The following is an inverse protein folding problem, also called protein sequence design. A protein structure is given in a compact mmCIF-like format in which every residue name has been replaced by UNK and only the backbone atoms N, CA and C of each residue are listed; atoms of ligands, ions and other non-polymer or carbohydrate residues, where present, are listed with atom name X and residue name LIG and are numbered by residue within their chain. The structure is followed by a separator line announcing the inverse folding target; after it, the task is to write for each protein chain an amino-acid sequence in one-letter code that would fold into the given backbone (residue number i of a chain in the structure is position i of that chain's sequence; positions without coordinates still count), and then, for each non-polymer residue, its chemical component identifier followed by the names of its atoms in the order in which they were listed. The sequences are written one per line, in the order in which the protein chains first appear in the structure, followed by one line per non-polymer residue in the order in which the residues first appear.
data_IF_846123977656
#
_entry.id   IF_846123977656
#
_cell.length_a   1.000
_cell.length_b   1.000
_cell.length_c   1.000
_cell.angle_alpha   90.00
_cell.angle_beta   90.00
_cell.angle_gamma   90.00
#
_symmetry.space_group_name_H-M   'P 1'
#
loop_
_entity.id
_entity.type
_entity.pdbx_description
1 polymer ?
#
# COMPACT_ATOMS: atom_id res chain seq x y z
N UNK A 1 3.86 -81.18 8.09
CA UNK A 1 4.67 -81.65 9.46
C UNK A 1 5.01 -80.06 10.11
N UNK A 2 4.32 -79.45 10.84
CA UNK A 2 3.62 -79.77 12.16
C UNK A 2 4.62 -79.08 13.22
N UNK A 3 4.28 -78.03 14.07
CA UNK A 3 3.98 -78.00 15.49
C UNK A 3 3.78 -76.62 15.54
N UNK A 4 2.73 -76.32 15.95
CA UNK A 4 2.42 -74.94 17.08
C UNK A 4 2.95 -75.18 18.26
N UNK A 5 3.79 -74.24 18.77
CA UNK A 5 3.31 -74.33 20.17
C UNK A 5 3.00 -72.93 20.55
N UNK A 6 2.03 -72.65 21.22
CA UNK A 6 1.07 -71.42 21.98
C UNK A 6 2.22 -71.54 23.45
N UNK A 7 2.33 -69.90 23.95
CA UNK A 7 2.13 -69.88 25.39
C UNK A 7 1.85 -68.06 25.62
N UNK A 8 0.41 -68.04 25.77
CA UNK A 8 -0.07 -66.97 26.58
C UNK A 8 0.74 -66.58 27.89
N UNK A 9 1.32 -65.52 28.52
CA UNK A 9 1.21 -64.97 29.71
C UNK A 9 0.67 -63.37 29.35
N UNK A 10 -0.65 -63.58 30.07
CA UNK A 10 -1.24 -62.01 30.04
C UNK A 10 -0.63 -61.68 31.35
N UNK A 11 0.23 -60.39 31.26
CA UNK A 11 0.76 -59.54 32.58
C UNK A 11 -0.33 -58.62 32.87
N UNK A 12 -0.77 -58.50 34.20
CA UNK A 12 -1.79 -57.58 34.59
C UNK A 12 -1.43 -56.05 34.54
N UNK A 13 -3.14 -55.30 33.83
CA UNK A 13 -3.03 -54.70 33.50
C UNK A 13 -2.55 -53.08 34.39
N UNK A 14 -2.35 -52.91 35.52
CA UNK A 14 -2.18 -52.04 36.78
C UNK A 14 -0.87 -51.55 37.24
N UNK A 15 0.27 -51.46 36.12
CA UNK A 15 1.56 -51.03 36.65
C UNK A 15 1.74 -50.02 35.91
N UNK A 16 1.35 -49.71 34.82
CA UNK A 16 1.08 -48.58 34.12
C UNK A 16 0.34 -47.44 34.18
N UNK A 17 -0.41 -47.72 34.88
CA UNK A 17 -0.96 -46.01 35.63
C UNK A 17 -0.15 -44.91 36.98
N UNK A 18 0.45 -45.76 37.20
CA UNK A 18 1.14 -45.11 38.40
C UNK A 18 2.31 -44.64 37.82
N UNK A 19 2.89 -44.47 36.57
CA UNK A 19 4.24 -43.89 35.36
C UNK A 19 3.87 -42.78 34.85
N UNK A 20 2.94 -42.31 34.62
CA UNK A 20 2.39 -41.40 33.71
C UNK A 20 1.70 -40.03 34.47
N UNK A 21 1.47 -40.60 35.90
CA UNK A 21 0.97 -39.45 36.68
C UNK A 21 1.93 -38.35 37.29
N UNK A 22 3.11 -38.17 36.65
CA UNK A 22 4.30 -36.71 37.27
C UNK A 22 5.03 -36.24 35.94
N UNK A 23 4.05 -36.49 34.85
CA UNK A 23 4.70 -35.48 33.59
C UNK A 23 3.70 -34.19 34.04
N UNK A 24 4.25 -32.93 35.01
CA UNK A 24 3.62 -32.40 35.21
C UNK A 24 3.58 -30.96 33.66
N UNK A 25 2.71 -30.49 33.27
CA UNK A 25 2.66 -29.71 31.89
C UNK A 25 4.03 -28.71 32.30
N UNK A 26 4.97 -28.74 32.19
CA UNK A 26 6.20 -27.57 32.70
C UNK A 26 5.31 -26.37 32.20
N UNK A 27 4.40 -26.00 31.89
CA UNK A 27 4.33 -24.33 31.82
C UNK A 27 5.51 -23.66 31.36
N UNK A 28 5.99 -23.41 30.30
CA UNK A 28 7.16 -22.91 29.73
C UNK A 28 6.82 -21.55 30.63
N UNK A 29 8.25 -21.04 31.27
CA UNK A 29 7.87 -19.51 31.72
C UNK A 29 7.43 -18.61 30.82
N UNK A 30 6.25 -18.17 31.82
CA UNK A 30 6.12 -16.75 30.70
C UNK A 30 7.09 -16.14 30.77
N UNK A 31 8.09 -16.14 31.46
CA UNK A 31 9.47 -15.16 31.41
C UNK A 31 10.76 -15.16 30.60
N UNK A 32 10.27 -16.78 29.63
CA UNK A 32 11.04 -16.85 28.29
C UNK A 32 10.96 -16.51 27.76
N UNK A 33 9.99 -15.67 26.73
CA UNK A 33 9.82 -14.74 25.91
C UNK A 33 9.60 -13.63 26.33
N UNK A 34 9.67 -12.67 27.31
CA UNK A 34 10.45 -11.69 27.99
C UNK A 34 11.58 -10.84 27.60
N UNK A 35 12.77 -11.48 27.10
CA UNK A 35 13.91 -11.33 26.60
C UNK A 35 13.72 -10.61 25.44
N UNK A 36 12.88 -11.80 24.38
CA UNK A 36 12.79 -11.89 22.90
C UNK A 36 11.88 -10.38 22.34
N UNK A 37 11.00 -10.53 23.29
CA UNK A 37 9.78 -9.54 23.66
C UNK A 37 10.36 -8.11 23.36
N UNK A 38 11.28 -7.41 24.88
CA UNK A 38 11.85 -6.30 24.63
C UNK A 38 13.02 -5.71 24.22
N UNK A 39 13.90 -7.19 23.10
CA UNK A 39 14.71 -6.66 21.91
C UNK A 39 13.95 -6.14 20.81
N UNK A 40 12.54 -7.46 20.23
CA UNK A 40 12.22 -7.29 19.92
C UNK A 40 11.65 -5.48 19.55
N UNK A 41 10.69 -5.25 20.47
CA UNK A 41 10.11 -3.86 20.59
C UNK A 41 11.12 -2.47 20.71
N UNK A 42 12.56 -2.65 20.69
CA UNK A 42 13.03 -2.17 20.30
C UNK A 42 13.99 -1.61 18.72
N UNK A 43 13.66 -2.80 17.78
CA UNK A 43 14.07 -2.58 16.47
C UNK A 43 13.64 -1.84 15.75
N UNK A 44 13.75 -1.04 14.99
CA UNK A 44 13.62 0.23 13.96
C UNK A 44 13.48 -0.66 13.05
N UNK A 45 11.86 -0.33 12.33
CA UNK A 45 11.53 -0.73 11.37
C UNK A 45 11.50 0.16 10.32
N UNK A 46 12.25 -0.14 9.09
CA UNK A 46 13.15 0.77 8.25
C UNK A 46 11.50 1.35 7.90
N UNK A 47 10.70 1.05 7.11
CA UNK A 47 9.19 1.88 6.36
C UNK A 47 8.46 2.18 7.18
N UNK A 48 8.30 1.74 8.70
CA UNK A 48 7.86 3.12 9.38
C UNK A 48 9.27 3.87 10.39
N UNK A 49 10.07 4.00 9.98
CA UNK A 49 11.29 5.06 10.90
C UNK A 49 11.10 5.15 12.47
N UNK A 50 10.35 4.15 12.77
CA UNK A 50 10.32 3.93 14.48
C UNK A 50 10.20 2.50 14.75
N UNK A 51 10.39 2.54 16.40
CA UNK A 51 10.65 1.13 16.92
C UNK A 51 9.03 0.42 17.04
N UNK A 52 9.21 -1.17 16.97
CA UNK A 52 8.33 -1.84 17.05
C UNK A 52 6.95 -1.70 18.17
N UNK A 53 7.75 -1.38 19.04
CA UNK A 53 6.60 -0.75 20.53
C UNK A 53 6.28 0.68 19.95
N UNK A 54 6.27 1.78 19.84
CA UNK A 54 6.23 2.79 18.58
C UNK A 54 5.14 2.50 17.54
N UNK A 55 5.51 2.14 17.31
CA UNK A 55 4.34 1.41 15.96
C UNK A 55 3.10 0.39 16.44
N UNK A 56 3.40 -0.06 18.25
CA UNK A 56 2.18 -1.18 18.74
C UNK A 56 2.28 -2.34 17.72
N UNK A 57 3.13 -2.62 16.83
CA UNK A 57 3.29 -3.87 15.94
C UNK A 57 3.80 -5.03 16.69
N UNK A 58 4.21 -4.97 17.67
CA UNK A 58 4.40 -6.28 18.19
C UNK A 58 2.76 -6.95 18.96
N UNK A 59 2.54 -8.06 18.38
CA UNK A 59 0.63 -8.66 18.69
C UNK A 59 0.96 -10.00 19.41
N UNK A 60 2.07 -11.08 19.28
CA UNK A 60 2.62 -11.86 20.28
C UNK A 60 4.36 -12.31 20.14
N UNK A 61 4.52 -12.87 21.64
CA UNK A 61 5.63 -13.51 20.97
C UNK A 61 5.68 -14.87 21.96
N UNK A 62 5.88 -15.88 21.44
CA UNK A 62 5.78 -17.30 21.99
C UNK A 62 6.82 -18.06 21.95
N UNK A 63 7.47 -18.73 23.11
CA UNK A 63 8.49 -19.50 23.18
C UNK A 63 8.18 -21.13 23.41
N UNK A 64 8.32 -21.81 22.29
CA UNK A 64 8.38 -23.20 22.32
C UNK A 64 9.49 -24.20 22.67
N UNK A 65 9.47 -25.58 22.83
CA UNK A 65 10.97 -26.51 22.73
C UNK A 65 11.74 -26.43 21.71
N UNK A 66 11.42 -25.98 20.47
CA UNK A 66 11.99 -26.18 18.94
C UNK A 66 12.11 -24.74 18.19
N UNK A 67 11.62 -23.95 19.20
CA UNK A 67 11.71 -22.04 18.42
C UNK A 67 11.04 -21.15 19.21
N UNK A 68 10.67 -19.87 18.62
CA UNK A 68 10.35 -18.74 18.85
C UNK A 68 9.29 -18.30 17.94
N UNK A 69 8.05 -18.06 18.01
CA UNK A 69 7.20 -17.69 17.33
C UNK A 69 6.74 -16.08 17.41
N UNK A 70 7.14 -15.22 16.40
CA UNK A 70 6.80 -14.10 16.68
C UNK A 70 5.70 -13.38 15.68
N UNK A 71 4.69 -12.79 15.98
CA UNK A 71 3.47 -12.24 15.08
C UNK A 71 3.68 -10.45 15.39
N UNK A 72 3.34 -9.94 14.08
CA UNK A 72 4.14 -8.97 13.81
C UNK A 72 2.77 -8.46 13.20
N UNK A 73 1.56 -7.15 13.30
CA UNK A 73 1.08 -6.83 12.88
C UNK A 73 1.25 -5.28 12.70
N UNK A 74 1.18 -5.11 10.94
CA UNK A 74 1.53 -3.66 10.48
C UNK A 74 0.35 -2.84 9.96
N UNK A 75 0.02 -1.81 10.31
CA UNK A 75 -0.67 -0.54 9.24
C UNK A 75 -0.89 -0.44 7.91
N UNK A 76 -0.06 -1.17 7.58
CA UNK A 76 -0.05 -1.45 6.02
C UNK A 76 0.16 -2.67 5.15
N UNK A 77 -0.05 -2.68 4.02
CA UNK A 77 0.19 -4.36 3.23
C UNK A 77 1.42 -5.07 3.18
N UNK A 78 1.46 -6.15 3.83
CA UNK A 78 2.86 -6.38 4.25
C UNK A 78 2.37 -7.91 3.63
N UNK A 79 2.19 -8.46 3.06
CA UNK A 79 2.03 -10.19 2.84
C UNK A 79 3.71 -10.80 2.33
N UNK A 80 4.64 -9.75 1.38
CA UNK A 80 5.20 -10.19 1.25
C UNK A 80 6.79 -9.61 1.71
N UNK A 81 6.30 -9.02 2.94
CA UNK A 81 7.32 -8.56 3.97
C UNK A 81 8.23 -9.04 4.68
N UNK A 82 7.22 -10.00 5.28
CA UNK A 82 8.31 -11.10 5.77
C UNK A 82 9.34 -11.94 5.00
N UNK A 83 9.85 -12.19 3.94
CA UNK A 83 10.62 -12.40 3.32
C UNK A 83 12.04 -11.62 3.38
N UNK A 84 11.74 -10.06 3.61
CA UNK A 84 12.99 -9.78 3.60
C UNK A 84 13.21 -9.11 4.99
N UNK A 85 12.29 -9.53 5.80
CA UNK A 85 12.76 -9.00 7.40
C UNK A 85 12.84 -10.51 8.76
N UNK A 86 12.57 -11.21 8.05
CA UNK A 86 12.38 -12.86 9.32
C UNK A 86 13.92 -12.88 8.67
N UNK A 87 14.84 -12.84 8.00
CA UNK A 87 16.54 -12.95 8.00
C UNK A 87 16.90 -11.54 9.14
N UNK A 88 16.47 -10.22 8.70
CA UNK A 88 17.01 -9.13 9.48
C UNK A 88 17.33 -9.47 11.33
N UNK A 89 15.47 -9.81 11.24
CA UNK A 89 14.83 -9.95 12.63
C UNK A 89 15.82 -11.22 13.35
N UNK A 90 16.00 -12.48 12.50
CA UNK A 90 16.82 -13.32 13.04
C UNK A 90 18.60 -13.30 13.45
N UNK A 91 18.96 -12.34 12.89
CA UNK A 91 20.34 -11.92 13.05
C UNK A 91 20.01 -11.03 14.57
N UNK A 92 19.01 -9.89 14.58
CA UNK A 92 19.18 -8.75 15.50
C UNK A 92 18.37 -9.96 16.61
N UNK A 93 17.98 -11.00 16.65
CA UNK A 93 17.45 -11.40 18.24
C UNK A 93 18.12 -12.68 18.59
N UNK A 94 19.18 -12.63 17.31
CA UNK A 94 20.40 -14.13 18.13
C UNK A 94 20.66 -13.92 19.14
N UNK A 95 21.43 -13.29 20.11
CA UNK A 95 21.35 -13.55 21.39
C UNK A 95 20.56 -13.72 22.26
N UNK A 96 19.07 -13.72 22.20
CA UNK A 96 18.06 -13.69 23.03
C UNK A 96 17.97 -15.66 22.84
N UNK A 97 17.59 -15.34 21.30
CA UNK A 97 16.97 -16.60 20.65
C UNK A 97 18.21 -18.06 21.44
N UNK A 98 19.32 -17.94 21.27
CA UNK A 98 20.11 -19.23 21.68
C UNK A 98 20.40 -20.01 20.94
N UNK A 99 20.29 -19.94 19.78
CA UNK A 99 20.35 -20.89 18.78
C UNK A 99 19.00 -21.45 18.23
N UNK A 100 17.76 -21.33 18.71
CA UNK A 100 16.25 -21.32 18.76
C UNK A 100 16.30 -21.24 17.13
N UNK A 101 15.49 -21.66 16.85
CA UNK A 101 14.41 -20.88 14.95
C UNK A 101 13.90 -20.28 15.94
N UNK A 102 13.17 -18.75 14.52
CA UNK A 102 12.58 -18.24 15.06
C UNK A 102 11.20 -18.34 13.31
N UNK A 103 10.07 -18.56 14.25
CA UNK A 103 9.22 -18.24 12.66
C UNK A 103 8.62 -16.56 13.21
N UNK A 104 8.04 -16.47 11.86
CA UNK A 104 7.67 -14.99 12.00
C UNK A 104 6.06 -15.05 10.77
N UNK A 105 5.24 -14.39 11.26
CA UNK A 105 3.85 -14.22 11.04
C UNK A 105 3.40 -12.72 10.84
N UNK A 106 3.47 -12.55 10.05
CA UNK A 106 2.87 -10.94 9.59
C UNK A 106 1.05 -10.52 9.39
N UNK A 107 0.93 -9.83 9.86
CA UNK A 107 -0.42 -9.41 9.21
C UNK A 107 -0.51 -7.85 8.78
N UNK A 108 -1.72 -7.91 7.94
CA UNK A 108 -2.16 -6.48 7.63
C UNK A 108 -2.87 -5.79 8.41
N UNK A 109 -2.94 -4.70 9.50
CA UNK A 109 -4.30 -4.48 10.08
C UNK A 109 -4.31 -2.99 9.80
N UNK A 110 -4.92 -2.65 8.18
CA UNK A 110 -4.92 -1.06 7.54
C UNK A 110 -6.14 -0.57 8.29
N UNK A 111 -5.98 0.94 8.78
CA UNK A 111 -6.99 1.61 9.47
C UNK A 111 -7.07 2.57 8.66
N UNK A 112 -8.69 3.27 9.17
CA UNK A 112 -8.90 4.26 8.50
C UNK A 112 -8.33 5.68 8.65
N UNK A 113 -7.58 6.55 8.19
CA UNK A 113 -6.84 8.39 8.37
C UNK A 113 -7.85 9.14 8.41
N UNK A 114 -7.83 10.46 8.96
CA UNK A 114 -8.05 11.43 9.00
C UNK A 114 -8.03 12.36 8.19
N UNK A 115 -9.36 13.08 7.14
CA UNK A 115 -9.43 13.53 6.13
C UNK A 115 -9.01 15.25 6.59
N UNK A 116 -9.26 16.09 5.70
CA UNK A 116 -10.05 17.49 5.85
C UNK A 116 -10.86 17.75 6.75
N UNK A 117 -10.85 18.26 7.40
CA UNK A 117 -11.93 18.34 8.39
C UNK A 117 -13.05 18.80 8.03
N UNK A 118 -13.45 19.70 6.82
CA UNK A 118 -14.79 19.95 5.85
C UNK A 118 -15.30 18.85 5.32
N UNK A 119 -14.57 17.73 5.03
CA UNK A 119 -14.91 16.51 4.15
C UNK A 119 -15.71 15.53 5.18
N UNK A 120 -16.54 14.72 4.92
CA UNK A 120 -16.42 13.31 5.05
C UNK A 120 -16.13 12.30 4.56
N UNK A 121 -15.40 11.12 4.85
CA UNK A 121 -14.89 9.89 4.35
C UNK A 121 -15.76 9.60 3.36
N UNK A 122 -15.25 8.65 2.67
CA UNK A 122 -16.38 7.72 1.46
C UNK A 122 -16.11 6.51 2.71
N UNK A 123 -17.58 6.18 1.97
CA UNK A 123 -18.23 5.26 2.65
C UNK A 123 -17.76 3.60 2.38
N UNK A 124 -16.92 2.77 2.73
CA UNK A 124 -16.44 1.69 2.26
C UNK A 124 -14.93 2.04 1.96
N UNK A 125 -14.70 3.00 1.81
CA UNK A 125 -13.19 3.03 1.74
C UNK A 125 -12.42 3.82 2.57
N UNK A 126 -11.42 2.72 3.11
CA UNK A 126 -10.54 3.72 4.43
C UNK A 126 -9.51 4.73 4.42
N UNK A 127 -8.91 4.64 3.04
CA UNK A 127 -8.04 5.68 2.74
C UNK A 127 -7.96 5.94 1.30
N UNK A 128 -7.99 7.14 0.88
CA UNK A 128 -7.95 7.93 -0.59
C UNK A 128 -6.92 8.55 -0.75
N UNK A 129 -5.90 7.99 -1.06
CA UNK A 129 -4.36 8.30 -1.58
C UNK A 129 -4.44 9.37 -3.32
N UNK A 130 -4.19 10.70 -3.40
CA UNK A 130 -4.36 11.23 -4.21
C UNK A 130 -2.73 10.91 -4.98
N UNK A 131 -2.30 10.95 -6.55
CA UNK A 131 -1.25 10.84 -6.46
C UNK A 131 -1.57 12.13 -8.42
N UNK A 132 -0.38 13.16 -7.75
CA UNK A 132 -0.20 14.36 -8.26
C UNK A 132 0.74 14.55 -8.98
N UNK A 133 1.18 15.60 -9.88
CA UNK A 133 2.21 16.20 -10.72
C UNK A 133 2.09 17.29 -11.02
N UNK A 134 3.11 18.06 -10.59
CA UNK A 134 2.94 19.47 -11.31
C UNK A 134 3.30 19.68 -12.88
N UNK A 135 3.88 19.01 -13.99
CA UNK A 135 3.24 18.87 -15.11
C UNK A 135 2.75 17.83 -15.37
N UNK A 136 2.29 17.85 -16.61
CA UNK A 136 2.37 15.63 -17.71
C UNK A 136 3.08 15.30 -17.55
N UNK A 137 3.54 14.30 -18.61
CA UNK A 137 4.50 13.48 -19.24
C UNK A 137 5.44 13.08 -17.69
N UNK A 138 5.47 13.51 -16.76
CA UNK A 138 6.40 12.83 -15.44
C UNK A 138 5.97 11.68 -15.26
N UNK A 139 5.45 10.52 -15.61
CA UNK A 139 4.77 9.46 -15.36
C UNK A 139 3.85 9.22 -14.36
N UNK A 140 3.13 10.16 -14.07
CA UNK A 140 2.35 10.21 -12.84
C UNK A 140 1.30 8.72 -13.16
N UNK A 141 0.25 8.79 -13.86
CA UNK A 141 -0.82 7.35 -14.07
C UNK A 141 0.22 6.26 -13.90
N UNK A 142 0.95 5.88 -14.74
CA UNK A 142 1.85 4.65 -15.01
C UNK A 142 2.41 4.63 -13.41
N UNK A 143 2.63 5.47 -12.62
CA UNK A 143 3.03 5.33 -10.86
C UNK A 143 1.78 5.26 -10.19
N UNK A 144 0.71 5.76 -10.31
CA UNK A 144 -0.83 5.87 -10.04
C UNK A 144 -0.97 3.91 -10.01
N UNK A 145 -1.06 3.68 -11.46
CA UNK A 145 -1.28 2.38 -11.84
C UNK A 145 -0.32 0.96 -11.08
N UNK A 146 0.85 1.53 -11.11
CA UNK A 146 1.55 0.17 -10.62
C UNK A 146 1.69 0.12 -8.85
N UNK A 147 1.41 1.92 -8.40
CA UNK A 147 0.90 1.71 -6.85
C UNK A 147 -0.03 0.97 -6.30
N UNK A 148 -1.61 1.21 -7.64
CA UNK A 148 -2.60 0.22 -6.99
C UNK A 148 -2.35 -0.99 -7.27
N UNK A 149 -1.14 -1.90 -7.81
CA UNK A 149 -1.16 -2.89 -8.20
C UNK A 149 -0.15 -3.24 -7.23
N UNK A 150 0.68 -2.66 -6.81
CA UNK A 150 1.80 -3.02 -5.59
C UNK A 150 1.13 -3.11 -4.13
N UNK A 151 0.18 -2.39 -3.96
CA UNK A 151 -0.84 -2.77 -2.75
C UNK A 151 -2.06 -3.61 -2.85
N UNK A 152 -2.04 -4.36 -4.08
CA UNK A 152 -3.02 -5.51 -4.27
C UNK A 152 -2.43 -6.59 -4.18
N UNK A 153 -0.88 -6.86 -4.84
CA UNK A 153 0.03 -8.08 -4.72
C UNK A 153 -0.04 -7.79 -3.20
N UNK A 154 -0.04 -6.77 -2.09
CA UNK A 154 0.44 -7.20 -0.73
C UNK A 154 -0.42 -7.39 0.61
N UNK A 155 -1.46 -7.73 -0.94
CA UNK A 155 -2.96 -8.25 0.07
C UNK A 155 -4.14 -7.03 0.43
N UNK A 156 -3.86 -5.88 -0.02
CA UNK A 156 -4.98 -4.68 0.10
C UNK A 156 -6.10 -4.68 -0.87
N UNK A 157 -6.38 -4.41 -0.62
CA UNK A 157 -8.03 -4.47 -1.19
C UNK A 157 -7.73 -2.93 -1.83
N UNK A 158 -8.15 -2.84 -3.59
CA UNK A 158 -7.57 -1.51 -4.08
C UNK A 158 -8.25 -1.34 -5.37
N UNK A 159 -8.32 0.45 -4.81
CA UNK A 159 -9.74 0.43 -6.13
C UNK A 159 -8.85 2.03 -6.73
N UNK A 160 -8.67 2.16 -7.93
CA UNK A 160 -8.12 2.88 -9.04
C UNK A 160 -9.02 3.84 -9.58
N UNK A 161 -9.11 5.02 -9.06
CA UNK A 161 -9.71 6.09 -9.70
C UNK A 161 -8.97 7.02 -10.58
N UNK A 162 -9.03 6.98 -12.22
CA UNK A 162 -8.71 7.86 -13.04
C UNK A 162 -9.72 9.36 -12.88
N UNK A 163 -8.96 10.40 -12.57
CA UNK A 163 -9.84 11.68 -12.33
C UNK A 163 -9.01 12.71 -13.92
N UNK A 164 -8.49 11.96 -14.68
CA UNK A 164 -7.60 12.86 -15.62
C UNK A 164 -8.48 13.13 -16.60
N UNK A 165 -9.11 14.15 -16.77
CA UNK A 165 -10.25 13.96 -17.98
C UNK A 165 -10.28 14.21 -19.00
N UNK A 166 -8.80 15.04 -19.09
CA UNK A 166 -8.42 15.59 -20.34
C UNK A 166 -7.68 14.42 -21.26
N UNK A 167 -7.05 13.56 -20.51
CA UNK A 167 -6.25 12.70 -21.04
C UNK A 167 -6.23 10.76 -20.15
N UNK A 168 -7.90 10.80 -20.14
CA UNK A 168 -8.03 9.04 -19.09
C UNK A 168 -6.97 8.10 -19.64
N UNK A 169 -6.22 7.80 -19.17
CA UNK A 169 -5.08 6.56 -19.53
C UNK A 169 -5.44 5.33 -18.74
N UNK A 170 -5.79 5.56 -17.73
CA UNK A 170 -6.58 3.73 -16.80
C UNK A 170 -6.75 2.59 -18.25
N UNK A 171 -7.96 3.15 -18.80
CA UNK A 171 -8.84 2.25 -19.26
C UNK A 171 -7.69 1.68 -20.16
N UNK A 172 -6.46 2.09 -20.72
CA UNK A 172 -5.48 1.90 -21.99
C UNK A 172 -4.75 0.63 -20.89
N UNK A 173 -3.52 1.26 -20.00
CA UNK A 173 -3.13 0.59 -18.93
C UNK A 173 -3.19 -0.39 -18.28
N UNK A 174 -4.67 -0.53 -17.78
CA UNK A 174 -5.16 -1.84 -17.38
C UNK A 174 -5.80 -2.19 -17.98
N UNK A 175 -5.94 -2.47 -19.11
CA UNK A 175 -6.12 -3.79 -20.43
C UNK A 175 -7.77 -3.47 -20.68
N UNK A 176 -8.20 -2.48 -20.21
CA UNK A 176 -9.89 -2.59 -20.06
C UNK A 176 -10.73 -1.36 -20.66
N UNK A 177 -9.59 -1.14 -21.99
CA UNK A 177 -10.05 0.36 -23.00
C UNK A 177 -11.38 -0.67 -23.98
N UNK A 178 -12.21 0.31 -24.09
CA UNK A 178 -13.45 -0.13 -25.10
C UNK A 178 -14.31 -1.12 -24.09
N UNK A 179 -13.85 -1.27 -22.92
CA UNK A 179 -15.25 -1.87 -22.08
C UNK A 179 -15.84 -0.76 -21.47
N UNK A 180 -16.80 -0.73 -21.34
CA UNK A 180 -18.19 -0.02 -20.62
C UNK A 180 -18.93 -0.57 -19.56
N UNK A 181 -18.49 -0.12 -18.28
CA UNK A 181 -18.94 -0.30 -16.59
C UNK A 181 -20.28 -0.20 -17.08
N UNK A 182 -21.02 -1.43 -15.93
CA UNK A 182 -22.92 -1.45 -15.63
C UNK A 182 -23.06 -0.80 -14.62
N UNK A 183 -24.41 -0.35 -14.37
CA UNK A 183 -25.66 0.30 -14.32
C UNK A 183 -26.55 -0.95 -13.31
N UNK A 184 -26.31 -1.34 -12.17
CA UNK A 184 -27.49 -2.34 -11.67
C UNK A 184 -28.33 -1.51 -11.06
N UNK A 185 -28.66 -0.35 -10.97
CA UNK A 185 -30.29 -0.02 -10.52
C UNK A 185 -30.33 1.29 -11.39
N UNK A 186 -29.24 1.85 -12.36
CA UNK A 186 -29.81 2.81 -13.63
C UNK A 186 -29.13 4.69 -12.42
N UNK A 187 -28.47 4.28 -11.29
CA UNK A 187 -27.78 5.14 -10.39
C UNK A 187 -26.05 4.68 -10.10
N UNK A 188 -26.08 3.80 -9.57
CA UNK A 188 -24.70 3.29 -9.29
C UNK A 188 -24.45 2.20 -10.22
N UNK A 189 -22.88 3.02 -10.70
CA UNK A 189 -21.97 2.41 -11.74
C UNK A 189 -20.92 0.99 -10.83
N UNK A 190 -20.83 -0.11 -11.76
CA UNK A 190 -20.25 -1.01 -10.80
C UNK A 190 -18.81 -0.63 -11.52
N UNK A 191 -17.72 -0.78 -11.08
CA UNK A 191 -16.53 -0.56 -11.52
C UNK A 191 -15.82 -1.56 -11.87
N UNK A 192 -15.14 -1.44 -13.35
CA UNK A 192 -14.55 -2.67 -13.83
C UNK A 192 -13.20 -3.21 -12.93
N UNK A 193 -12.88 -4.73 -13.40
CA UNK A 193 -11.81 -5.18 -12.46
C UNK A 193 -10.50 -5.34 -13.83
N UNK A 194 -9.22 -5.36 -13.05
CA UNK A 194 -8.33 -5.89 -13.56
C UNK A 194 -7.17 -6.13 -13.02
N UNK A 195 -6.38 -7.04 -12.91
CA UNK A 195 -5.70 -7.14 -11.95
C UNK A 195 -5.08 -7.22 -10.39
N UNK A 196 -6.65 -7.50 -9.87
CA UNK A 196 -7.39 -7.82 -8.49
C UNK A 196 -7.26 -6.36 -8.05
N UNK A 197 -7.39 -5.03 -9.06
CA UNK A 197 -7.78 -3.93 -8.65
C UNK A 197 -9.19 -3.76 -9.12
N UNK A 198 -10.31 -2.75 -8.14
CA UNK A 198 -11.45 -1.99 -9.42
C UNK A 198 -11.06 -0.77 -9.94
N UNK A 199 -11.19 -0.64 -10.98
CA UNK A 199 -10.93 0.41 -11.68
C UNK A 199 -12.17 1.23 -12.22
N UNK A 200 -11.80 2.92 -12.11
CA UNK A 200 -13.29 3.72 -12.82
C UNK A 200 -12.22 4.45 -13.29
N UNK A 201 -12.81 5.26 -14.71
CA UNK A 201 -12.43 6.04 -15.32
C UNK A 201 -13.28 6.73 -16.19
N UNK A 202 -13.50 8.07 -16.11
CA UNK A 202 -14.48 8.99 -16.97
C UNK A 202 -14.02 8.72 -18.37
N UNK A 203 -12.73 7.61 -19.02
CA UNK A 203 -12.59 7.21 -20.06
C UNK A 203 -13.73 6.09 -20.69
N UNK A 204 -14.03 5.67 -19.32
CA UNK A 204 -15.15 4.23 -19.80
C UNK A 204 -16.83 4.94 -20.22
N UNK A 205 -16.95 5.96 -20.13
CA UNK A 205 -18.44 7.12 -20.17
C UNK A 205 -18.51 7.93 -21.24
N UNK A 206 -17.14 8.00 -21.65
CA UNK A 206 -16.82 8.98 -23.22
C UNK A 206 -16.55 8.06 -24.15
N UNK A 207 -17.38 9.09 -25.21
CA UNK A 207 -16.94 8.54 -26.32
C UNK A 207 -15.42 9.01 -26.79
N UNK A 208 -14.05 8.10 -27.27
CA UNK A 208 -13.03 9.15 -27.47
C UNK A 208 -12.84 9.63 -28.62
N UNK A 209 -13.57 9.26 -29.76
CA UNK A 209 -13.72 9.76 -30.68
C UNK A 209 -14.57 11.51 -30.88
N UNK A 210 -15.47 11.12 -29.34
CA UNK A 210 -16.54 13.16 -29.53
C UNK A 210 -15.52 13.58 -28.99
N UNK A 211 -14.84 15.20 -29.63
CA UNK A 211 -14.50 16.34 -28.61
C UNK A 211 -15.04 16.56 -27.80
N UNK A 212 -15.79 16.91 -26.67
CA UNK A 212 -16.23 17.24 -25.08
C UNK A 212 -16.17 18.10 -24.51
N UNK A 213 -15.94 19.69 -24.74
CA UNK A 213 -15.74 20.74 -24.23
C UNK A 213 -15.90 20.95 -22.73
N UNK A 214 -14.87 20.11 -22.34
CA UNK A 214 -14.63 20.14 -20.64
C UNK A 214 -14.38 21.43 -19.91
N UNK A 215 -15.30 22.08 -19.20
CA UNK A 215 -14.96 23.47 -18.39
C UNK A 215 -14.63 23.24 -16.81
N UNK A 216 -13.72 23.68 -16.19
CA UNK A 216 -13.99 23.47 -14.66
C UNK A 216 -14.37 23.11 -13.67
N UNK A 217 -15.59 24.05 -13.54
CA UNK A 217 -16.71 23.17 -12.75
C UNK A 217 -17.08 21.84 -13.24
N UNK A 218 -17.70 21.56 -14.56
CA UNK A 218 -18.07 20.61 -14.93
C UNK A 218 -17.33 19.50 -15.19
N UNK A 219 -16.08 19.56 -15.01
CA UNK A 219 -15.05 18.40 -14.65
C UNK A 219 -14.93 18.07 -13.08
N UNK A 220 -15.48 19.03 -12.49
CA UNK A 220 -15.19 18.59 -10.65
C UNK A 220 -16.22 18.23 -10.59
N UNK A 221 -17.14 18.47 -11.04
CA UNK A 221 -18.74 17.73 -10.86
C UNK A 221 -18.76 16.49 -11.54
N UNK A 222 -18.64 16.23 -12.50
CA UNK A 222 -18.34 14.80 -12.83
C UNK A 222 -17.47 13.64 -12.46
N UNK A 223 -16.31 14.27 -11.83
CA UNK A 223 -15.41 13.62 -10.64
C UNK A 223 -15.90 12.79 -10.01
N UNK A 224 -16.65 14.25 -8.89
CA UNK A 224 -17.48 14.31 -7.72
C UNK A 224 -18.15 13.37 -7.74
N UNK A 225 -19.02 13.20 -9.25
CA UNK A 225 -20.32 12.25 -8.77
C UNK A 225 -19.62 10.86 -9.64
N UNK A 226 -18.69 10.93 -10.32
CA UNK A 226 -17.89 9.34 -10.80
C UNK A 226 -17.35 8.57 -9.17
N UNK A 227 -16.67 9.68 -8.70
CA UNK A 227 -16.16 9.02 -7.08
C UNK A 227 -17.45 8.28 -6.24
N UNK A 228 -18.85 9.23 -6.28
CA UNK A 228 -19.53 9.16 -5.56
C UNK A 228 -20.85 7.54 -5.73
N UNK A 229 -20.80 8.16 -7.28
CA UNK A 229 -21.82 6.91 -7.70
C UNK A 229 -21.30 5.46 -8.49
N UNK A 230 -19.63 5.25 -8.19
CA UNK A 230 -19.11 4.33 -8.31
C UNK A 230 -19.13 3.32 -6.95
N UNK A 231 -19.99 2.09 -7.31
CA UNK A 231 -20.49 1.51 -6.16
C UNK A 231 -18.88 0.70 -5.34
N UNK A 232 -18.02 1.04 -4.88
CA UNK A 232 -16.42 0.74 -4.62
C UNK A 232 -17.06 -0.46 -3.44
N UNK A 233 -16.17 -1.53 -3.91
CA UNK A 233 -16.26 -2.59 -2.42
C UNK A 233 -15.70 -1.92 -1.18
N UNK A 234 -15.56 -2.75 -0.49
CA UNK A 234 -14.57 -2.30 1.01
C UNK A 234 -13.50 -2.43 0.50
N UNK A 235 -12.92 -1.48 -0.01
CA UNK A 235 -11.41 -0.95 -0.07
C UNK A 235 -10.78 -0.69 1.29
N UNK A 236 -9.62 -0.75 1.33
CA UNK A 236 -8.57 -0.50 1.98
C UNK A 236 -7.72 0.91 1.70
N UNK A 237 -7.42 0.71 0.33
CA UNK A 237 -6.73 1.92 -0.69
C UNK A 237 -8.15 2.66 -1.47
N UNK A 238 -7.86 3.76 -1.85
CA UNK A 238 -8.42 4.22 -3.42
C UNK A 238 -7.52 5.07 -3.77
N UNK A 239 -7.02 4.67 -4.78
CA UNK A 239 -5.68 5.44 -5.67
C UNK A 239 -6.59 6.63 -6.64
N UNK A 240 -6.21 7.98 -6.73
CA UNK A 240 -6.60 8.61 -7.17
C UNK A 240 -5.61 9.38 -8.34
N UNK A 241 -5.99 8.91 -10.01
CA UNK A 241 -4.81 9.63 -10.37
C UNK A 241 -5.12 11.09 -10.85
N UNK A 242 -4.42 12.04 -10.39
CA UNK A 242 -5.40 13.36 -10.53
C UNK A 242 -4.90 13.79 -12.19
N UNK A 243 -5.48 14.91 -12.30
CA UNK A 243 -5.00 15.71 -13.81
C UNK A 243 -3.80 16.16 -13.65
N UNK A 244 -3.03 16.64 -14.52
CA UNK A 244 -1.45 17.13 -14.36
C UNK A 244 -1.83 18.80 -13.81
N UNK A 245 -0.65 18.86 -13.42
CA UNK A 245 -0.31 20.64 -12.68
C UNK A 245 -0.87 21.03 -11.79
N UNK A 246 -0.83 22.09 -11.21
CA UNK A 246 -1.65 22.74 -10.17
C UNK A 246 -2.31 24.13 -10.23
N UNK A 247 -3.55 23.51 -11.51
CA UNK A 247 -4.65 24.74 -11.45
C UNK A 247 -5.96 24.66 -10.87
N UNK A 248 -6.86 25.25 -11.07
CA UNK A 248 -8.25 25.34 -10.34
C UNK A 248 -8.75 23.82 -10.43
N UNK A 249 -8.72 23.47 -11.19
CA UNK A 249 -9.60 21.82 -11.18
C UNK A 249 -8.65 20.89 -10.39
N UNK A 250 -7.43 20.80 -10.08
CA UNK A 250 -6.68 20.23 -9.07
C UNK A 250 -6.88 20.59 -7.73
N UNK A 251 -6.72 21.96 -7.70
CA UNK A 251 -7.03 22.53 -6.56
C UNK A 251 -8.38 22.03 -5.98
N UNK A 252 -9.69 22.70 -6.69
CA UNK A 252 -10.87 22.05 -6.58
C UNK A 252 -11.38 20.86 -6.12
N UNK A 253 -11.05 19.66 -6.81
CA UNK A 253 -10.58 18.48 -6.78
C UNK A 253 -9.88 18.00 -5.18
N UNK A 254 -9.11 18.25 -4.90
CA UNK A 254 -8.04 18.22 -4.04
C UNK A 254 -9.23 18.49 -2.34
N UNK A 255 -10.08 19.93 -2.83
CA UNK A 255 -11.00 20.37 -1.84
C UNK A 255 -11.98 19.17 -1.75
N UNK A 256 -12.49 18.67 -2.94
CA UNK A 256 -13.91 18.06 -3.18
C UNK A 256 -13.36 16.39 -2.23
N UNK A 257 -12.46 16.10 -2.84
CA UNK A 257 -12.40 14.29 -2.66
C UNK A 257 -11.67 14.24 -1.04
N UNK A 258 -12.32 13.48 -0.42
CA UNK A 258 -11.87 13.47 1.09
C UNK A 258 -10.54 12.45 1.39
N UNK A 259 -9.02 13.35 0.82
CA UNK A 259 -7.95 12.61 0.65
C UNK A 259 -7.48 12.41 1.88
N UNK A 260 -6.83 11.02 2.18
CA UNK A 260 -5.91 10.84 3.26
C UNK A 260 -4.63 11.01 3.31
N UNK A 261 -4.15 11.00 2.38
CA UNK A 261 -2.76 11.33 2.36
C UNK A 261 -2.47 11.55 0.25
N UNK A 262 -1.52 12.36 -0.02
CA UNK A 262 -1.25 12.86 -1.51
C UNK A 262 0.79 12.37 -1.82
N UNK A 263 0.46 11.88 -3.05
CA UNK A 263 2.35 11.61 -3.41
C UNK A 263 2.56 12.46 -4.66
N UNK A 264 3.25 13.23 -5.13
CA UNK A 264 4.08 14.04 -5.50
C UNK A 264 5.04 13.32 -6.51
N UNK A 265 4.31 12.85 -7.83
CA UNK A 265 5.58 12.35 -8.51
C UNK A 265 6.53 13.86 -9.47
N UNK A 266 7.68 13.40 -9.87
CA UNK A 266 8.35 14.01 -10.22
C UNK A 266 9.49 13.32 -11.13
N UNK A 267 10.01 14.32 -12.00
CA UNK A 267 11.27 13.93 -12.74
C UNK A 267 12.59 14.41 -11.71
N UNK A 268 14.02 14.46 -12.10
CA UNK A 268 14.89 15.13 -11.54
C UNK A 268 15.33 16.31 -11.96
N UNK A 269 14.58 16.30 -13.25
CA UNK A 269 14.61 17.90 -14.20
C UNK A 269 14.20 19.08 -13.05
N UNK A 270 15.47 20.49 -12.99
CA UNK A 270 14.83 21.36 -12.52
C UNK A 270 13.29 22.31 -12.69
N UNK A 271 13.17 22.24 -13.93
CA UNK A 271 11.73 23.01 -13.63
C UNK A 271 10.58 21.66 -13.43
N UNK A 272 10.74 19.97 -13.37
CA UNK A 272 9.57 19.62 -13.16
C UNK A 272 9.72 19.59 -11.48
N UNK A 273 10.64 19.95 -10.92
CA UNK A 273 11.05 20.20 -9.90
C UNK A 273 10.48 21.49 -9.37
N UNK A 274 10.67 22.79 -9.76
CA UNK A 274 9.81 23.98 -9.59
C UNK A 274 8.07 23.70 -9.35
N UNK A 275 7.43 22.49 -10.32
CA UNK A 275 6.10 22.65 -10.44
C UNK A 275 5.73 21.74 -9.59
N UNK A 276 6.18 20.77 -8.89
CA UNK A 276 6.31 19.54 -8.20
C UNK A 276 6.17 20.29 -6.84
N UNK A 277 6.89 21.39 -6.71
CA UNK A 277 6.44 22.61 -5.35
C UNK A 277 5.71 23.42 -5.33
N UNK A 278 5.26 23.53 -6.24
CA UNK A 278 4.12 23.99 -6.32
C UNK A 278 2.57 22.97 -6.12
N UNK A 279 3.16 21.88 -6.76
CA UNK A 279 2.07 20.97 -6.13
C UNK A 279 2.10 20.75 -4.83
N UNK A 280 3.20 20.49 -4.05
CA UNK A 280 3.25 20.50 -2.33
C UNK A 280 2.56 21.32 -1.84
N UNK A 281 2.38 22.56 -2.15
CA UNK A 281 2.11 23.88 -1.63
C UNK A 281 0.74 23.96 -1.47
N UNK A 282 0.27 23.46 -2.98
CA UNK A 282 -1.37 23.33 -3.04
C UNK A 282 -1.86 22.30 -2.02
N UNK A 283 -1.16 21.55 -1.82
CA UNK A 283 -2.17 20.37 -0.59
C UNK A 283 -1.65 20.64 0.86
N UNK A 284 -0.52 21.52 0.77
CA UNK A 284 -0.84 21.91 1.78
C UNK A 284 -1.69 22.97 2.25
N UNK A 285 -2.17 23.89 1.20
CA UNK A 285 -2.91 25.14 1.27
C UNK A 285 -4.87 24.19 1.72
N UNK A 286 -4.70 22.95 1.40
CA UNK A 286 -6.08 22.42 1.54
C UNK A 286 -5.74 21.28 2.90
N UNK A 287 -5.01 21.64 3.78
CA UNK A 287 -4.69 20.81 4.59
C UNK A 287 -4.68 19.39 4.25
N UNK A 288 -4.32 19.07 3.27
CA UNK A 288 -3.49 17.21 2.94
C UNK A 288 -2.85 16.95 3.02
N UNK A 289 -1.94 16.27 3.78
CA UNK A 289 -0.91 15.72 4.09
C UNK A 289 -0.16 15.15 2.48
N UNK A 290 1.19 15.39 2.73
CA UNK A 290 1.73 14.97 1.23
C UNK A 290 3.06 13.93 2.23
N UNK A 291 2.61 12.67 1.80
CA UNK A 291 3.18 11.42 2.11
C UNK A 291 4.67 11.54 1.26
N UNK A 292 4.52 11.78 0.53
CA UNK A 292 6.37 12.00 0.23
C UNK A 292 6.34 12.25 -1.52
N UNK A 293 7.22 11.94 -2.16
CA UNK A 293 7.55 12.68 -3.21
C UNK A 293 8.47 11.27 -4.30
N UNK A 294 8.06 10.85 -4.97
CA UNK A 294 8.49 10.17 -6.19
C UNK A 294 9.39 10.60 -7.22
N UNK A 295 10.25 10.01 -7.52
CA UNK A 295 11.68 10.77 -8.47
C UNK A 295 11.46 9.58 -9.56
N UNK A 296 10.46 9.71 -10.47
CA UNK A 296 10.60 8.82 -11.81
C UNK A 296 11.55 9.33 -12.80
N UNK A 297 11.70 8.46 -13.75
CA UNK A 297 13.09 8.27 -14.64
C UNK A 297 14.61 8.79 -13.85
N UNK A 298 14.43 8.39 -13.08
CA UNK A 298 15.91 8.66 -11.94
C UNK A 298 16.98 8.19 -12.43
N UNK A 299 17.29 7.07 -13.34
CA UNK A 299 18.04 6.55 -13.97
C UNK A 299 17.68 5.46 -14.81
N UNK A 300 18.44 5.32 -15.89
CA UNK A 300 18.68 4.55 -16.93
C UNK A 300 19.60 3.66 -17.48
N UNK A 301 19.15 2.32 -16.90
CA UNK A 301 20.02 1.24 -17.36
C UNK A 301 19.98 0.48 -18.79
N UNK A 302 21.05 0.85 -19.35
CA UNK A 302 21.25 0.64 -20.57
C UNK A 302 20.99 -1.28 -20.85
N UNK A 303 20.22 -1.77 -22.14
CA UNK A 303 19.84 -3.02 -21.90
C UNK A 303 21.11 -3.68 -22.64
N UNK A 304 21.70 -3.42 -22.90
CA UNK A 304 22.61 -3.68 -24.22
C UNK A 304 24.23 -4.12 -23.57
N UNK A 305 24.51 -3.24 -22.57
CA UNK A 305 25.98 -2.84 -21.98
C UNK A 305 25.61 -2.96 -20.16
N UNK A 306 24.62 -2.58 -19.96
CA UNK A 306 24.40 -2.56 -17.98
C UNK A 306 24.42 -1.24 -17.74
N UNK A 307 25.38 -0.25 -18.70
CA UNK A 307 25.69 1.21 -17.68
C UNK A 307 24.15 2.07 -17.47
N UNK A 308 24.82 2.41 -15.95
CA UNK A 308 23.71 3.01 -15.73
C UNK A 308 24.21 4.16 -15.91
N UNK A 309 23.33 5.40 -16.05
CA UNK A 309 22.87 6.48 -16.51
C UNK A 309 21.99 7.56 -16.23
N UNK A 310 22.16 8.46 -15.21
CA UNK A 310 21.15 9.90 -14.93
C UNK A 310 20.99 10.45 -15.81
N UNK A 311 20.15 10.05 -16.97
CA UNK A 311 20.03 11.13 -18.17
C UNK A 311 18.70 12.11 -18.20
N UNK A 312 18.36 12.54 -17.12
CA UNK A 312 17.33 13.77 -16.71
C UNK A 312 18.37 14.41 -15.52
N UNK A 313 19.69 13.70 -14.77
CA UNK A 313 19.87 14.48 -13.85
C UNK A 313 19.44 13.24 -12.62
N UNK A 314 19.94 13.48 -11.35
CA UNK A 314 20.49 12.61 -10.09
C UNK A 314 19.81 13.61 -8.71
N UNK A 315 18.68 12.73 -8.01
CA UNK A 315 18.50 13.22 -7.08
C UNK A 315 17.84 14.59 -6.21
N UNK A 316 17.17 15.08 -7.35
CA UNK A 316 16.40 16.66 -7.36
C UNK A 316 15.12 15.98 -6.38
N UNK A 317 14.56 14.98 -6.51
CA UNK A 317 13.52 14.74 -5.84
C UNK A 317 14.03 14.32 -4.38
N UNK A 318 15.12 14.20 -3.91
CA UNK A 318 15.68 13.87 -2.68
C UNK A 318 15.67 15.38 -2.13
N UNK A 319 16.49 16.12 -2.66
CA UNK A 319 16.58 17.59 -2.12
C UNK A 319 15.42 18.29 -2.06
N UNK A 320 14.80 17.87 -3.29
CA UNK A 320 13.10 18.94 -2.61
C UNK A 320 12.63 18.08 -1.58
N UNK A 321 12.59 16.81 -1.20
CA UNK A 321 12.37 15.91 0.02
C UNK A 321 12.41 16.48 1.17
N UNK A 322 14.21 16.92 1.24
CA UNK A 322 14.84 17.36 2.43
C UNK A 322 14.46 18.49 3.00
N UNK A 323 14.12 19.42 1.49
CA UNK A 323 13.57 20.80 1.78
C UNK A 323 12.37 21.18 2.62
N UNK A 324 11.58 20.28 2.09
CA UNK A 324 9.98 20.41 2.30
C UNK A 324 9.56 19.62 3.42
N UNK A 325 10.80 18.64 3.87
CA UNK A 325 10.13 18.02 5.37
C UNK A 325 9.41 16.91 4.75
N UNK A 326 9.81 16.36 3.76
CA UNK A 326 8.29 15.21 3.30
C UNK A 326 9.21 13.76 2.68
N UNK A 327 9.29 12.61 2.95
CA UNK A 327 9.76 11.69 2.39
C UNK A 327 10.08 11.77 1.05
N UNK A 328 11.14 10.75 0.82
CA UNK A 328 11.74 10.08 -1.09
C UNK A 328 10.88 9.05 -0.74
N UNK A 329 9.79 8.63 -1.35
CA UNK A 329 9.30 7.12 -1.68
C UNK A 329 9.97 6.31 -2.31
N UNK A 330 10.57 6.71 -3.23
CA UNK A 330 11.44 6.08 -4.23
C UNK A 330 11.77 6.76 -5.30
N UNK A 331 12.71 6.32 -6.26
CA UNK A 331 13.84 6.55 -7.19
C UNK A 331 13.06 5.48 -8.47
N UNK A 332 12.23 6.07 -9.37
CA UNK A 332 11.88 4.92 -10.26
C UNK A 332 12.66 4.87 -11.58
N UNK A 333 12.90 3.69 -12.04
CA UNK A 333 13.65 4.20 -13.29
C UNK A 333 13.10 4.39 -14.54
N UNK A 334 13.66 4.67 -15.60
CA UNK A 334 13.48 5.13 -17.45
C UNK A 334 13.73 3.79 -17.70
N UNK A 335 13.05 2.69 -18.03
CA UNK A 335 12.91 1.75 -19.11
C UNK A 335 11.82 1.71 -19.69
N UNK A 336 11.97 1.24 -21.33
CA UNK A 336 11.10 1.28 -22.09
C UNK A 336 10.26 0.32 -21.83
N UNK A 337 10.13 -1.00 -21.22
CA UNK A 337 9.52 -2.42 -20.61
C UNK A 337 8.67 -1.77 -19.71
N UNK A 338 8.64 -0.26 -19.13
CA UNK A 338 7.56 0.01 -18.35
C UNK A 338 6.49 0.60 -18.79
N UNK A 339 7.30 1.30 -20.06
CA UNK A 339 5.84 2.09 -21.24
C UNK A 339 5.21 1.05 -22.09
N UNK A 340 5.87 -0.12 -22.50
CA UNK A 340 5.85 -1.07 -23.32
C UNK A 340 4.67 -1.98 -22.40
N UNK A 341 4.77 -2.27 -21.12
CA UNK A 341 3.75 -3.38 -20.22
C UNK A 341 2.78 -2.27 -19.52
N UNK A 342 2.58 -0.72 -19.59
CA UNK A 342 1.49 -0.06 -19.40
C UNK A 342 0.48 0.08 -21.12
N UNK A 343 1.24 0.57 -21.91
CA UNK A 343 0.88 0.21 -23.26
C UNK A 343 -0.12 -0.95 -23.87
N UNK A 344 0.42 -2.28 -23.50
CA UNK A 344 -0.04 -3.35 -23.57
C UNK A 344 -1.09 -3.80 -22.30
N UNK A 345 -2.06 -2.92 -21.64
CA UNK A 345 -2.34 -3.04 -20.81
C UNK A 345 -2.20 -4.10 -19.40
N UNK A 346 -0.92 -4.44 -19.03
CA UNK A 346 -0.51 -4.98 -17.75
C UNK A 346 0.81 -4.50 -17.61
N UNK A 347 0.16 -3.04 -16.44
CA UNK A 347 1.80 -2.34 -15.93
C UNK A 347 2.72 -3.53 -15.25
N UNK A 348 3.83 -2.84 -15.46
CA UNK A 348 5.21 -3.24 -14.60
C UNK A 348 4.69 -4.73 -13.56
N UNK A 349 3.99 -4.08 -12.24
CA UNK A 349 3.92 -5.10 -11.26
C UNK A 349 3.19 -5.93 -11.32
N UNK A 350 1.74 -5.96 -12.73
CA UNK A 350 1.24 -7.15 -13.07
C UNK A 350 1.78 -7.94 -14.20
N UNK A 351 2.97 -7.38 -14.90
CA UNK A 351 3.61 -8.07 -15.96
C UNK A 351 4.44 -8.31 -15.54
N UNK A 352 5.54 -8.54 -15.10
CA UNK A 352 6.81 -8.57 -14.85
C UNK A 352 7.16 -8.59 -13.07
N UNK A 353 6.49 -9.49 -12.54
CA UNK A 353 6.26 -8.71 -10.75
C UNK A 353 7.94 -9.84 -9.73
N UNK A 354 8.36 -9.73 -10.61
CA UNK A 354 9.87 -10.54 -10.07
C UNK A 354 11.09 -9.60 -10.55
N UNK A 355 10.98 -8.50 -11.42
CA UNK A 355 11.74 -7.77 -12.25
C UNK A 355 12.23 -6.50 -10.92
N UNK A 356 13.43 -5.95 -11.08
CA UNK A 356 13.91 -4.62 -10.41
C UNK A 356 12.85 -4.04 -10.32
N UNK A 357 12.19 -3.74 -12.01
CA UNK A 357 11.33 -2.67 -11.97
C UNK A 357 9.79 -2.51 -11.39
N UNK A 358 9.71 -3.99 -10.95
CA UNK A 358 8.34 -4.16 -10.28
C UNK A 358 8.69 -3.80 -8.41
N UNK A 359 9.79 -4.38 -8.44
CA UNK A 359 10.56 -4.30 -6.84
C UNK A 359 10.67 -2.88 -6.63
N UNK A 360 11.27 -2.03 -7.32
CA UNK A 360 11.26 -0.39 -7.39
C UNK A 360 9.52 -0.07 -6.84
N UNK A 361 8.59 -0.24 -7.88
CA UNK A 361 7.04 0.13 -7.00
C UNK A 361 7.10 -0.12 -5.83
N UNK A 362 7.26 -1.72 -5.72
CA UNK A 362 6.98 -2.02 -4.63
C UNK A 362 7.41 -1.40 -3.31
N UNK A 363 8.41 -1.28 -3.35
CA UNK A 363 9.05 -0.52 -2.25
C UNK A 363 8.62 1.02 -1.94
N UNK A 364 8.69 1.63 -3.36
CA UNK A 364 7.77 2.93 -3.19
C UNK A 364 6.57 2.56 -2.48
N UNK A 365 5.60 1.78 -2.82
CA UNK A 365 3.99 1.76 -2.58
C UNK A 365 4.19 1.49 -1.04
N UNK A 366 5.23 0.30 -0.76
CA UNK A 366 5.60 0.17 1.15
C UNK A 366 5.78 1.26 1.95
N UNK A 367 6.64 1.94 1.53
CA UNK A 367 7.16 3.44 1.70
C UNK A 367 5.80 4.43 2.14
N UNK A 368 5.04 4.25 1.09
CA UNK A 368 3.43 5.25 0.96
C UNK A 368 2.80 5.00 1.67
N UNK A 369 2.42 3.43 1.81
CA UNK A 369 1.64 2.88 2.96
C UNK A 369 2.00 2.87 4.02
N UNK A 370 3.32 2.60 4.68
CA UNK A 370 3.60 3.14 5.65
C UNK A 370 3.88 4.09 6.35
N UNK A 371 4.00 5.42 5.95
CA UNK A 371 4.07 6.66 5.86
C UNK A 371 2.27 6.95 6.48
N UNK A 372 1.58 6.50 5.52
CA UNK A 372 0.30 6.72 5.56
C UNK A 372 -0.02 5.91 7.05
N UNK A 373 0.12 5.04 7.65
CA UNK A 373 0.27 4.05 8.89
C UNK A 373 0.55 5.08 9.96
N UNK A 374 1.53 5.87 9.63
CA UNK A 374 2.15 6.95 10.83
C UNK A 374 1.18 7.93 11.24
N UNK A 375 0.42 8.30 10.30
CA UNK A 375 -0.61 9.25 9.99
C UNK A 375 -2.17 9.54 11.51
N UNK A 376 -2.26 10.69 11.57
CA UNK A 376 -3.42 10.57 12.62
C UNK A 376 -4.79 9.70 12.09
N UNK A 377 -5.51 8.41 12.95
CA UNK A 377 -6.63 7.63 12.74
C UNK A 377 -7.64 8.52 12.74
N UNK A 378 -8.39 7.65 11.90
CA UNK A 378 -9.94 8.46 11.98
C UNK A 378 -10.88 7.40 13.06
N UNK A 379 -11.42 8.28 13.81
CA UNK A 379 -12.05 7.51 14.77
C UNK A 379 -13.71 8.17 14.74
N UNK A 380 -13.79 8.75 13.94
CA UNK A 380 -15.33 9.24 13.93
C UNK A 380 -16.61 8.13 13.50
N UNK A 381 -16.17 6.83 12.78
CA UNK A 381 -16.77 5.73 13.27
C UNK A 381 -16.99 4.94 14.89
N UNK A 382 -16.08 5.03 15.53
CA UNK A 382 -15.63 4.76 16.50
C UNK A 382 -16.63 5.57 17.95
N UNK A 383 -16.67 6.87 17.96
CA UNK A 383 -17.42 7.54 18.78
C UNK A 383 -18.81 7.37 18.45
N UNK A 384 -20.04 7.65 19.03
CA UNK A 384 -21.31 7.47 18.57
C UNK A 384 -20.94 9.46 18.66
N UNK A 385 -22.41 9.60 17.69
CA UNK A 385 -22.33 11.32 17.29
C UNK A 385 -23.90 11.62 18.72
N UNK A 386 -23.11 12.43 19.66
CA UNK A 386 -23.74 12.79 20.56
C UNK A 386 -24.83 14.17 19.79
N UNK A 387 -26.03 13.72 19.68
CA UNK A 387 -27.02 14.66 19.26
C UNK A 387 -27.18 15.42 20.60
N UNK A 388 -27.27 16.54 20.83
CA UNK A 388 -27.90 17.09 21.92
C UNK A 388 -29.32 17.88 21.02
N UNK A 389 -30.70 17.08 21.77
CA UNK A 389 -31.46 17.99 21.47
C UNK A 389 -31.81 19.14 22.42
N UNK A 390 -32.03 20.19 21.51
CA UNK A 390 -33.01 21.30 22.26
C UNK A 390 -34.00 21.16 22.50
N UNK A 391 -34.13 21.27 23.85
CA UNK A 391 -35.80 20.85 24.79
C UNK A 391 -36.12 22.41 24.37
#
# INVERSE_FOLDING_TARGET
MGAYLSLSRIMPYRTLEAACARINPMTAPQDAAAPIRDKLASYIDPYLGQTLAQANAVESVSVHRNGALVELKFGFPCADYGAELLPVLRTFLEPELGGVHLDLTLRSDITSHAVQRTLKPLAHVKNIVAVASGKGGVGKSTTAANLALAWAAQGARVGLLDADIYGPSQPQMMGLAGIKPQTTDGKHITPLRAHGVEVMSIGFLIDAEQPMVWRGPMVTQALTQLLGDTSWGQLDYLVVDMPPGTGDIQLTLAQRVPVSGAIIVTTPQDIALLDARKGLKMFEKVEVRVLGVVENMSIHICSECGHAEHIFGSGGGARMAEQYGVKLLGELPLDIRIREEADGGSPTVAADPGSARALAYRQMARRAAARLATLNKDYSSVFPKITVEAT
#
